data_IF_981171709208
#
_entry.id   IF_981171709208
#
_cell.length_a   1.000
_cell.length_b   1.000
_cell.length_c   1.000
_cell.angle_alpha   90.00
_cell.angle_beta   90.00
_cell.angle_gamma   90.00
#
_symmetry.space_group_name_H-M   'P 1'
#
loop_
_entity.id
_entity.type
_entity.pdbx_description
1 polymer ?
#
# COMPACT_ATOMS: atom_id res chain seq x y z
N UNK A 1 13.67 1.53 1.48
CA UNK A 1 11.91 1.53 1.71
C UNK A 1 11.72 2.12 0.63
N UNK A 2 10.45 1.50 0.36
CA UNK A 2 9.86 1.83 -1.30
C UNK A 2 9.24 3.29 -1.07
N UNK A 3 9.66 4.13 -1.48
CA UNK A 3 8.76 4.93 -1.46
C UNK A 3 7.55 5.38 -2.49
N UNK A 4 6.54 4.89 -2.08
CA UNK A 4 5.41 5.44 -2.40
C UNK A 4 5.12 7.17 -2.91
N UNK A 5 5.09 7.38 -4.75
CA UNK A 5 5.39 9.14 -4.83
C UNK A 5 3.78 9.86 -4.45
N UNK A 6 4.43 10.63 -3.74
CA UNK A 6 3.09 11.38 -2.76
C UNK A 6 3.08 12.51 -4.37
N UNK A 7 1.87 11.65 -4.91
CA UNK A 7 0.79 12.70 -5.74
C UNK A 7 -0.03 13.03 -4.79
N UNK A 8 -0.11 14.60 -5.40
CA UNK A 8 -1.90 15.73 -4.49
C UNK A 8 -2.65 14.73 -4.34
N UNK A 9 -3.06 14.32 -3.27
CA UNK A 9 -4.24 13.37 -2.94
C UNK A 9 -5.08 14.35 -3.71
N UNK A 10 -5.96 13.17 -4.66
CA UNK A 10 -7.01 13.63 -5.51
C UNK A 10 -7.78 13.98 -3.65
N UNK A 11 -8.16 15.54 -4.10
CA UNK A 11 -8.67 15.89 -2.57
C UNK A 11 -10.14 15.39 -3.02
N UNK A 12 -10.17 14.59 -2.17
CA UNK A 12 -11.44 14.42 -1.55
C UNK A 12 -12.86 15.40 -1.86
N UNK A 13 -13.63 15.62 -2.69
CA UNK A 13 -14.56 16.39 -2.73
C UNK A 13 -15.36 16.95 -1.28
N UNK A 14 -15.58 18.52 -0.97
CA UNK A 14 -15.87 18.50 0.13
C UNK A 14 -17.30 17.44 0.92
N UNK A 15 -17.81 17.05 -0.11
CA UNK A 15 -19.03 16.18 -0.06
C UNK A 15 -18.28 14.71 0.51
N UNK A 16 -17.60 14.32 -0.45
CA UNK A 16 -16.88 12.83 -0.54
C UNK A 16 -15.62 12.74 1.44
N UNK A 17 -14.96 13.96 1.49
CA UNK A 17 -14.57 14.61 2.87
C UNK A 17 -15.34 14.06 4.10
N UNK A 18 -16.82 14.82 4.47
CA UNK A 18 -17.61 15.04 5.02
C UNK A 18 -18.12 13.71 5.23
N UNK A 19 -18.52 12.63 4.28
CA UNK A 19 -19.01 11.23 4.28
C UNK A 19 -18.21 10.59 5.03
N UNK A 20 -17.02 10.65 4.79
CA UNK A 20 -15.82 10.48 4.99
C UNK A 20 -15.49 10.46 6.94
N UNK A 21 -15.41 11.62 7.07
CA UNK A 21 -15.44 11.93 8.40
C UNK A 21 -16.88 11.52 9.05
N UNK A 22 -18.08 11.85 8.86
CA UNK A 22 -19.49 11.45 9.38
C UNK A 22 -19.42 9.67 10.05
N UNK A 23 -18.37 8.88 9.15
CA UNK A 23 -18.29 7.34 9.27
C UNK A 23 -17.22 7.25 10.14
N UNK A 24 -16.08 7.84 10.13
CA UNK A 24 -14.95 8.30 11.26
C UNK A 24 -15.33 8.81 12.61
N UNK A 25 -16.46 9.66 13.03
CA UNK A 25 -17.00 10.02 14.00
C UNK A 25 -18.20 9.09 14.10
N UNK A 26 -18.50 8.43 13.20
CA UNK A 26 -19.65 7.18 14.01
C UNK A 26 -18.50 6.34 14.65
N UNK A 27 -17.90 5.54 14.11
CA UNK A 27 -16.47 4.62 14.18
C UNK A 27 -15.77 5.05 16.03
N UNK A 28 -15.35 5.97 15.59
CA UNK A 28 -14.40 7.07 16.91
C UNK A 28 -15.73 6.91 18.15
N UNK A 29 -16.76 7.12 17.63
CA UNK A 29 -17.89 7.84 18.86
C UNK A 29 -18.12 6.48 19.56
N UNK A 30 -18.17 5.19 19.15
CA UNK A 30 -18.53 4.05 19.63
C UNK A 30 -17.69 3.54 20.57
N UNK A 31 -16.67 3.84 20.62
CA UNK A 31 -15.45 3.29 21.04
C UNK A 31 -14.01 3.99 21.51
N UNK A 32 -14.22 5.39 21.32
CA UNK A 32 -13.26 6.58 21.98
C UNK A 32 -12.83 7.22 22.68
N UNK A 33 -12.70 7.18 23.78
CA UNK A 33 -12.18 8.35 24.94
C UNK A 33 -11.51 7.40 26.03
N UNK A 34 -11.85 6.73 26.32
CA UNK A 34 -11.50 5.43 27.75
C UNK A 34 -11.27 4.14 26.88
N UNK A 35 -9.88 3.73 26.22
CA UNK A 35 -9.41 2.64 25.75
C UNK A 35 -8.24 2.15 26.91
N UNK A 36 -8.23 0.93 27.30
CA UNK A 36 -7.20 0.48 28.33
C UNK A 36 -6.12 0.45 27.28
N UNK A 37 -5.29 0.29 28.46
CA UNK A 37 -3.37 0.53 27.22
C UNK A 37 -3.47 -0.42 26.88
N UNK A 38 -3.91 -1.90 27.43
CA UNK A 38 -4.05 -3.03 25.96
C UNK A 38 -4.57 -3.27 25.30
N UNK A 39 -5.45 -2.18 25.06
CA UNK A 39 -6.73 -2.10 23.42
C UNK A 39 -5.78 -1.01 22.75
N UNK A 40 -4.61 -0.15 23.31
CA UNK A 40 -4.12 0.87 22.26
C UNK A 40 -3.02 0.01 21.46
N UNK A 41 -2.45 -1.25 22.26
CA UNK A 41 -1.74 -1.99 21.31
C UNK A 41 -2.35 -3.14 20.41
N UNK A 42 -3.64 -2.73 20.46
CA UNK A 42 -4.24 -3.91 19.63
C UNK A 42 -4.61 -2.96 18.47
N UNK A 43 -4.32 -3.43 17.15
CA UNK A 43 -4.38 -2.61 15.98
C UNK A 43 -5.98 -2.00 15.59
N UNK A 44 -6.15 -1.05 16.19
CA UNK A 44 -7.94 -0.43 16.51
C UNK A 44 -8.80 -0.09 15.12
N UNK A 45 -7.51 0.25 14.08
CA UNK A 45 -8.05 1.02 12.63
C UNK A 45 -7.64 0.08 11.75
N UNK A 46 -7.48 -1.33 11.59
CA UNK A 46 -7.35 -1.97 10.39
C UNK A 46 -8.92 -1.59 9.91
N UNK A 47 -10.24 -1.75 10.65
CA UNK A 47 -11.56 -1.79 10.58
C UNK A 47 -11.81 -0.56 9.81
N UNK A 48 -11.72 0.99 10.55
CA UNK A 48 -11.40 1.54 9.85
C UNK A 48 -11.21 2.04 8.83
N UNK A 49 -9.99 1.62 8.87
CA UNK A 49 -9.23 1.54 7.66
C UNK A 49 -9.59 1.12 5.99
N UNK A 50 -10.39 0.03 6.25
CA UNK A 50 -11.36 -0.92 5.64
C UNK A 50 -12.02 -0.10 5.00
N UNK A 51 -13.03 0.54 5.99
CA UNK A 51 -14.40 1.44 5.80
C UNK A 51 -14.05 2.29 4.85
N UNK A 52 -13.36 3.40 5.67
CA UNK A 52 -13.20 4.00 5.08
C UNK A 52 -12.22 4.22 3.78
N UNK A 53 -11.73 3.37 2.85
CA UNK A 53 -11.07 2.80 1.86
C UNK A 53 -12.34 2.13 1.15
N UNK A 54 -13.02 1.35 1.97
CA UNK A 54 -14.21 0.98 1.04
C UNK A 54 -15.55 2.18 0.57
N UNK A 55 -15.32 3.44 1.50
CA UNK A 55 -16.09 4.77 1.20
C UNK A 55 -15.19 5.46 0.12
N UNK A 56 -14.09 5.49 0.05
CA UNK A 56 -13.52 6.51 -0.77
C UNK A 56 -14.09 5.73 -2.14
N UNK A 57 -13.45 4.44 -2.70
CA UNK A 57 -13.52 3.27 -3.67
C UNK A 57 -15.15 3.75 -4.38
N UNK A 58 -16.42 3.52 -3.56
CA UNK A 58 -17.57 3.92 -3.58
C UNK A 58 -17.84 5.22 -4.12
N UNK A 59 -17.07 6.22 -3.21
CA UNK A 59 -17.54 7.73 -3.74
C UNK A 59 -16.94 8.55 -4.52
N UNK A 60 -15.70 7.64 -5.15
CA UNK A 60 -15.02 8.31 -6.20
C UNK A 60 -14.86 7.58 -7.39
N UNK A 61 -15.90 6.19 -7.57
CA UNK A 61 -16.94 5.43 -8.60
C UNK A 61 -15.17 4.20 -9.12
N UNK A 62 -14.32 4.10 -7.80
CA UNK A 62 -13.44 3.39 -8.37
C UNK A 62 -13.27 1.54 -7.73
N UNK A 63 -13.31 0.89 -8.63
CA UNK A 63 -13.38 -0.34 -7.95
C UNK A 63 -12.15 -0.83 -8.48
N UNK A 64 -11.28 -1.93 -7.40
CA UNK A 64 -10.25 -2.61 -7.27
C UNK A 64 -10.03 -3.50 -8.78
N UNK A 65 -8.68 -3.68 -8.85
CA UNK A 65 -8.95 -5.35 -9.70
C UNK A 65 -8.90 -6.67 -9.12
N UNK A 66 -10.02 -7.30 -9.90
CA UNK A 66 -9.97 -8.36 -9.09
C UNK A 66 -9.08 -9.81 -10.09
N UNK A 67 -8.74 -10.70 -8.61
CA UNK A 67 -8.12 -11.78 -9.12
C UNK A 67 -9.24 -13.20 -9.94
N UNK A 68 -8.71 -13.47 -10.89
CA UNK A 68 -9.24 -14.29 -11.80
C UNK A 68 -9.89 -13.29 -12.97
N UNK A 69 -10.39 -12.40 -12.74
CA UNK A 69 -11.18 -11.59 -13.93
C UNK A 69 -10.11 -10.86 -14.35
N UNK A 70 -9.65 -9.90 -13.49
CA UNK A 70 -8.58 -8.47 -13.71
C UNK A 70 -7.24 -8.82 -13.77
N UNK A 71 -6.89 -9.71 -13.04
CA UNK A 71 -5.45 -10.02 -12.90
C UNK A 71 -5.05 -11.48 -12.28
N UNK A 72 -3.76 -12.33 -13.05
CA UNK A 72 -3.50 -13.56 -12.08
C UNK A 72 -2.48 -13.46 -11.39
N UNK A 73 -2.03 -14.21 -10.47
CA UNK A 73 -0.55 -14.45 -9.82
C UNK A 73 -0.26 -15.80 -10.68
N UNK A 74 1.24 -15.13 -11.22
CA UNK A 74 1.76 -16.46 -11.45
C UNK A 74 3.19 -16.31 -11.55
N UNK A 75 3.94 -17.22 -11.73
CA UNK A 75 5.74 -17.26 -11.39
C UNK A 75 6.17 -15.93 -12.38
N UNK A 76 7.26 -15.78 -12.09
CA UNK A 76 7.84 -14.26 -12.61
C UNK A 76 9.29 -14.80 -12.84
N UNK A 77 9.74 -15.59 -12.68
CA UNK A 77 11.18 -15.82 -13.29
C UNK A 77 11.91 -16.27 -12.15
N UNK A 78 12.90 -15.30 -12.03
CA UNK A 78 13.64 -15.18 -10.59
C UNK A 78 12.90 -14.57 -9.37
N UNK A 79 12.31 -14.11 -9.69
CA UNK A 79 11.73 -12.96 -8.73
C UNK A 79 10.25 -13.30 -7.62
N UNK A 80 10.19 -14.53 -7.94
CA UNK A 80 9.22 -15.38 -7.32
C UNK A 80 7.63 -15.60 -7.90
N UNK A 81 6.52 -14.94 -7.18
CA UNK A 81 5.47 -14.62 -7.57
C UNK A 81 5.33 -13.25 -8.31
N UNK A 82 4.65 -13.04 -9.57
CA UNK A 82 4.02 -12.29 -10.04
C UNK A 82 2.78 -11.94 -10.50
N UNK A 83 2.33 -9.93 -10.40
CA UNK A 83 0.52 -9.70 -10.77
C UNK A 83 0.30 -9.92 -12.10
N UNK A 84 -0.06 -10.71 -12.95
CA UNK A 84 -0.12 -10.53 -14.51
C UNK A 84 -1.38 -9.77 -15.09
N UNK A 85 -1.88 -8.85 -15.83
CA UNK A 85 -3.11 -8.55 -16.24
C UNK A 85 -3.73 -9.64 -17.22
N UNK A 86 -5.10 -10.06 -17.18
CA UNK A 86 -6.04 -10.67 -17.44
C UNK A 86 -6.38 -10.05 -18.62
N UNK A 87 -6.48 -8.81 -18.73
CA UNK A 87 -7.31 -7.88 -19.52
C UNK A 87 -6.29 -6.64 -19.75
N UNK A 88 -6.86 -5.82 -21.03
CA UNK A 88 -6.43 -4.54 -20.91
C UNK A 88 -6.54 -3.44 -19.31
N UNK A 89 -6.20 -2.89 -19.10
CA UNK A 89 -6.19 -2.29 -17.56
C UNK A 89 -5.59 -0.48 -18.42
N UNK A 90 -7.04 0.21 -18.23
CA UNK A 90 -6.46 1.71 -18.78
C UNK A 90 -5.52 2.15 -17.42
N UNK A 91 -4.60 3.39 -18.27
CA UNK A 91 -4.04 4.58 -17.34
C UNK A 91 -5.09 4.75 -16.44
N UNK A 92 -4.55 5.15 -15.09
CA UNK A 92 -5.48 5.72 -13.65
C UNK A 92 -6.30 4.31 -13.35
N UNK A 93 -6.61 3.46 -13.40
CA UNK A 93 -7.16 2.34 -13.40
C UNK A 93 -6.64 1.70 -11.74
N UNK A 94 -7.50 1.15 -10.68
CA UNK A 94 -7.20 1.43 -9.36
C UNK A 94 -6.36 -0.10 -9.55
N UNK A 95 -5.40 -0.31 -9.32
CA UNK A 95 -5.27 -1.98 -9.04
C UNK A 95 -5.40 -2.41 -7.59
N UNK A 96 -5.12 -1.57 -6.70
CA UNK A 96 -5.95 -2.28 -5.52
C UNK A 96 -5.15 -1.25 -3.92
N UNK A 97 -5.43 -1.72 -3.06
CA UNK A 97 -5.07 -1.60 -1.98
C UNK A 97 -3.76 -2.10 -1.55
N UNK A 98 -2.55 -1.54 -1.05
CA UNK A 98 -1.43 -2.64 -0.18
C UNK A 98 -1.82 -2.55 0.84
N UNK A 99 -1.73 -4.18 1.73
CA UNK A 99 -2.55 -4.33 2.73
C UNK A 99 -1.51 -4.97 3.38
N UNK A 100 -1.27 -4.68 4.71
CA UNK A 100 -0.73 -5.57 5.83
C UNK A 100 -0.73 -5.25 7.16
N UNK A 101 0.28 -5.52 8.03
CA UNK A 101 0.22 -5.16 9.46
C UNK A 101 1.15 -4.22 9.70
N UNK A 102 0.43 -2.80 10.19
CA UNK A 102 1.45 -1.47 10.78
C UNK A 102 2.17 -1.62 11.17
N UNK A 103 3.25 -1.17 11.49
CA UNK A 103 3.98 -1.21 12.50
C UNK A 103 5.00 0.22 12.54
N UNK A 104 5.45 0.59 14.07
CA UNK A 104 6.38 1.60 14.15
C UNK A 104 7.69 1.18 13.62
N UNK A 105 8.51 2.28 13.08
CA UNK A 105 9.99 1.58 12.76
C UNK A 105 10.63 1.03 14.23
N UNK A 106 10.08 1.06 14.99
CA UNK A 106 10.71 0.54 16.27
C UNK A 106 10.29 -0.83 15.98
N UNK A 107 8.93 -0.95 16.79
CA UNK A 107 8.58 -2.33 16.02
C UNK A 107 8.83 -3.39 14.82
N UNK A 108 9.14 -3.11 14.06
CA UNK A 108 9.24 -3.10 12.32
C UNK A 108 10.89 -3.47 12.28
N UNK A 109 11.84 -3.21 13.09
CA UNK A 109 13.19 -3.06 13.70
C UNK A 109 13.14 -4.14 14.75
N UNK A 110 12.20 -4.17 15.29
CA UNK A 110 12.40 -5.32 16.15
C UNK A 110 11.80 -6.96 15.39
N UNK A 111 10.84 -6.47 14.85
CA UNK A 111 10.14 -7.58 14.05
C UNK A 111 11.51 -8.75 13.23
N UNK A 112 12.17 -7.54 12.20
CA UNK A 112 13.16 -7.88 11.26
C UNK A 112 14.34 -8.47 11.94
N UNK A 113 14.83 -7.87 13.12
CA UNK A 113 15.81 -8.88 13.90
C UNK A 113 15.46 -10.31 14.67
N UNK A 114 13.66 -10.26 15.08
CA UNK A 114 13.15 -11.92 15.42
C UNK A 114 12.97 -12.61 14.24
N UNK A 115 13.61 -12.13 13.03
CA UNK A 115 13.17 -12.89 11.29
C UNK A 115 11.91 -13.02 11.57
N UNK A 116 10.74 -12.01 12.03
CA UNK A 116 9.31 -12.16 12.17
C UNK A 116 8.68 -11.69 10.66
N UNK A 117 9.69 -10.54 9.91
CA UNK A 117 9.81 -9.99 8.23
C UNK A 117 10.99 -10.52 8.05
N UNK A 118 10.63 -10.72 6.60
CA UNK A 118 11.93 -10.24 5.55
C UNK A 118 12.31 -8.95 4.74
N UNK A 119 11.38 -7.88 5.58
CA UNK A 119 11.70 -6.56 4.68
C UNK A 119 10.79 -6.98 3.28
N UNK A 120 10.78 -7.95 2.68
CA UNK A 120 10.75 -7.76 1.50
C UNK A 120 9.55 -7.05 0.58
N UNK A 121 8.20 -7.39 1.99
CA UNK A 121 6.97 -6.50 1.58
C UNK A 121 6.29 -5.86 2.12
N UNK A 122 7.24 -4.65 1.85
CA UNK A 122 7.08 -3.15 3.23
C UNK A 122 6.40 -1.86 2.38
N UNK A 123 6.12 -0.73 2.84
CA UNK A 123 5.72 0.17 2.42
C UNK A 123 5.96 1.26 3.24
N UNK A 124 6.73 2.32 2.82
CA UNK A 124 6.59 3.31 4.40
C UNK A 124 5.37 4.48 4.28
N UNK A 125 5.11 4.76 5.36
CA UNK A 125 3.88 4.92 5.74
C UNK A 125 4.53 6.61 6.54
N UNK A 126 4.40 7.61 5.62
CA UNK A 126 5.00 8.86 6.24
C UNK A 126 6.36 8.38 6.80
N UNK A 127 6.70 9.65 8.06
CA UNK A 127 8.45 8.94 8.55
C UNK A 127 8.52 7.79 9.27
N UNK A 128 7.09 7.26 10.29
CA UNK A 128 7.38 6.64 11.36
C UNK A 128 7.20 5.53 11.37
N UNK A 129 6.02 5.38 10.09
CA UNK A 129 5.33 4.08 10.01
C UNK A 129 5.61 3.19 9.15
N UNK A 130 5.79 1.27 8.63
CA UNK A 130 5.81 0.92 7.87
C UNK A 130 4.61 -0.20 7.76
N UNK A 131 3.85 0.07 6.74
CA UNK A 131 3.24 -1.59 6.20
C UNK A 131 3.71 -2.70 5.66
N UNK A 132 3.66 -3.60 6.92
CA UNK A 132 4.29 -5.18 6.63
C UNK A 132 3.35 -5.70 5.79
N UNK A 133 3.52 -6.70 4.83
CA UNK A 133 2.57 -7.46 4.38
C UNK A 133 3.42 -8.85 4.31
N UNK A 134 4.21 -9.14 5.38
CA UNK A 134 5.09 -10.08 5.37
C UNK A 134 3.46 -11.65 5.57
N UNK A 135 2.58 -11.27 6.46
CA UNK A 135 1.68 -11.97 6.86
C UNK A 135 0.91 -12.47 6.07
N UNK A 136 0.47 -13.56 5.37
CA UNK A 136 -0.43 -13.60 4.15
C UNK A 136 -2.06 -13.60 4.88
N UNK A 137 -2.15 -13.97 6.09
CA UNK A 137 -3.51 -13.81 6.37
C UNK A 137 -4.12 -12.04 6.60
N UNK A 138 -2.96 -11.26 6.74
CA UNK A 138 -3.20 -10.05 6.79
C UNK A 138 -2.63 -8.84 5.53
N UNK A 139 -2.33 -9.37 4.98
CA UNK A 139 -2.03 -8.72 3.47
C UNK A 139 -2.87 -9.17 2.27
N UNK A 140 -2.76 -8.20 0.87
CA UNK A 140 -3.26 -8.48 0.12
C UNK A 140 -2.83 -8.75 -1.31
N UNK A 141 -3.19 -9.44 -2.47
CA UNK A 141 -2.05 -10.11 -3.49
C UNK A 141 -1.59 -8.66 -4.16
N UNK A 142 -1.78 -7.73 -3.82
CA UNK A 142 -1.14 -6.77 -3.99
C UNK A 142 0.49 -6.75 -3.55
N UNK A 143 1.04 -7.61 -2.57
CA UNK A 143 2.22 -8.07 -2.33
C UNK A 143 3.16 -8.55 -2.71
N UNK A 144 2.54 -8.60 -4.28
CA UNK A 144 3.62 -9.95 -5.78
C UNK A 144 3.31 -8.92 -6.71
N UNK A 145 3.02 -7.29 -6.68
CA UNK A 145 3.51 -7.06 -7.61
C UNK A 145 5.04 -6.65 -7.38
N UNK A 146 5.66 -6.90 -8.26
CA UNK A 146 7.44 -6.76 -8.43
C UNK A 146 7.59 -5.40 -8.72
N UNK A 147 9.29 -5.36 -8.41
CA UNK A 147 9.83 -4.35 -8.89
C UNK A 147 10.10 -4.18 -10.66
N UNK A 148 10.41 -2.79 -11.02
CA UNK A 148 10.61 -2.38 -12.33
C UNK A 148 11.13 -1.02 -12.26
N UNK A 149 12.35 -0.76 -12.07
CA UNK A 149 12.57 0.56 -12.21
C UNK A 149 12.07 1.46 -14.20
N UNK A 150 12.32 0.51 -15.10
CA UNK A 150 12.14 0.55 -16.60
C UNK A 150 11.10 0.56 -17.11
N UNK A 151 10.64 -0.49 -16.41
CA UNK A 151 9.07 -1.14 -17.05
C UNK A 151 8.13 -1.15 -15.85
N UNK A 152 7.81 -0.42 -14.70
CA UNK A 152 6.97 0.49 -14.71
C UNK A 152 5.89 0.44 -15.15
N UNK A 153 4.99 0.50 -14.71
CA UNK A 153 3.15 0.73 -14.97
C UNK A 153 2.30 0.68 -14.15
N UNK A 154 2.79 0.94 -12.86
CA UNK A 154 1.93 1.18 -11.82
C UNK A 154 2.65 1.85 -10.79
N UNK A 155 1.87 2.88 -10.26
CA UNK A 155 2.73 3.78 -9.30
C UNK A 155 2.14 3.28 -7.65
N UNK A 156 2.66 3.78 -6.55
CA UNK A 156 1.59 3.47 -5.27
C UNK A 156 1.47 5.08 -5.26
N UNK A 157 0.29 5.28 -4.22
CA UNK A 157 0.11 6.61 -3.75
C UNK A 157 -0.40 6.04 -2.43
N UNK A 158 -0.46 7.38 -1.39
CA UNK A 158 -1.38 7.29 -0.05
C UNK A 158 -2.71 7.73 0.12
N UNK A 159 -3.76 7.37 0.18
CA UNK A 159 -5.12 8.34 0.68
C UNK A 159 -4.61 8.33 2.51
N UNK A 160 -5.06 9.52 2.59
CA UNK A 160 -4.09 10.12 4.00
C UNK A 160 -5.82 10.95 4.24
N UNK A 161 -6.66 10.66 5.42
CA UNK A 161 -7.84 10.72 5.76
C UNK A 161 -7.59 11.11 7.55
N UNK A 162 -7.63 12.58 7.79
CA UNK A 162 -7.57 13.29 8.79
C UNK A 162 -8.56 14.24 8.68
N UNK A 163 -9.75 13.39 10.43
CA UNK A 163 -11.14 14.14 10.27
C UNK A 163 -10.77 15.70 10.34
N UNK A 164 -9.77 16.00 10.75
CA UNK A 164 -9.91 17.45 10.84
C UNK A 164 -8.20 17.85 10.98
N UNK A 165 -7.85 19.32 10.94
CA UNK A 165 -6.63 19.53 10.23
C UNK A 165 -5.78 19.63 11.59
N UNK A 166 -6.56 19.44 12.89
CA UNK A 166 -5.40 19.29 14.50
C UNK A 166 -5.44 17.87 14.89
N UNK A 167 -6.03 16.66 14.01
CA UNK A 167 -6.25 15.34 14.21
C UNK A 167 -5.32 14.87 14.73
N UNK A 168 -4.92 14.03 15.48
CA UNK A 168 -3.97 13.32 16.25
C UNK A 168 -3.85 11.57 15.12
N UNK A 169 -4.92 11.47 15.06
CA UNK A 169 -5.48 10.13 14.03
C UNK A 169 -5.46 10.54 12.60
N UNK A 170 -4.32 9.80 11.59
CA UNK A 170 -4.57 10.20 10.21
C UNK A 170 -4.62 8.70 9.86
N UNK A 171 -5.60 8.80 9.36
CA UNK A 171 -5.74 6.87 8.42
C UNK A 171 -4.94 7.05 7.36
N UNK A 172 -4.19 6.19 7.15
CA UNK A 172 -3.42 6.18 5.98
C UNK A 172 -3.21 4.64 5.51
N UNK A 173 -3.80 4.32 4.02
CA UNK A 173 -3.58 3.54 3.35
C UNK A 173 -2.35 3.79 2.00
N UNK A 174 -1.91 2.96 1.50
CA UNK A 174 -1.16 2.54 0.15
C UNK A 174 -2.28 1.84 -0.57
N UNK A 175 -2.39 2.42 -1.99
CA UNK A 175 -3.03 1.88 -2.99
C UNK A 175 -1.82 2.10 -4.17
N UNK A 176 -2.41 1.18 -5.12
CA UNK A 176 -1.84 0.85 -5.95
C UNK A 176 -2.30 1.44 -7.88
N UNK A 177 -2.14 2.20 -8.29
CA UNK A 177 -2.75 2.65 -9.79
C UNK A 177 -1.92 2.37 -11.21
N UNK A 178 -2.65 2.03 -12.15
CA UNK A 178 -2.07 2.15 -13.26
C UNK A 178 -1.75 3.49 -14.14
N UNK A 179 0.05 3.64 -14.16
CA UNK A 179 0.31 4.93 -14.62
C UNK A 179 0.31 5.34 -16.16
N UNK A 180 -0.06 4.05 -17.10
CA UNK A 180 -0.37 3.94 -18.90
C UNK A 180 -1.15 3.11 -19.13
N UNK A 181 -2.05 3.17 -20.01
CA UNK A 181 -2.33 1.67 -20.49
C UNK A 181 -1.80 0.46 -20.44
N UNK A 182 -1.56 -0.72 -19.91
CA UNK A 182 -1.04 -1.88 -19.48
C UNK A 182 -1.96 -3.13 -20.40
N UNK A 183 -1.10 -3.68 -21.33
CA UNK A 183 -2.22 -4.73 -22.28
C UNK A 183 -2.24 -6.34 -21.53
N UNK A 184 -2.99 -6.79 -22.19
CA UNK A 184 -3.26 -8.06 -21.12
C UNK A 184 -1.76 -9.01 -21.22
N UNK A 185 -1.31 -9.42 -20.49
CA UNK A 185 -0.15 -10.62 -19.99
C UNK A 185 1.14 -9.75 -19.41
N UNK A 186 0.91 -8.63 -19.35
CA UNK A 186 1.90 -7.45 -19.01
C UNK A 186 1.83 -7.75 -17.50
N UNK A 187 3.15 -8.00 -16.86
CA UNK A 187 3.61 -7.75 -15.21
C UNK A 187 3.01 -6.37 -14.41
N UNK A 188 2.36 -6.18 -13.98
CA UNK A 188 2.43 -5.09 -13.06
C UNK A 188 3.77 -4.97 -12.26
N UNK A 189 3.87 -3.87 -12.34
CA UNK A 189 5.24 -3.36 -11.76
C UNK A 189 5.51 -2.14 -11.51
N UNK A 190 6.30 -2.08 -10.30
CA UNK A 190 5.99 -0.86 -9.30
C UNK A 190 7.65 -0.15 -9.41
N UNK A 191 8.42 0.98 -9.33
CA UNK A 191 9.37 1.30 -9.05
C UNK A 191 9.73 0.65 -7.62
N UNK A 192 10.45 0.25 -7.06
CA UNK A 192 10.56 0.20 -5.57
C UNK A 192 11.35 1.66 -4.63
N UNK A 193 11.72 2.22 -5.39
CA UNK A 193 12.62 3.33 -4.49
C UNK A 193 14.06 3.13 -4.59
N UNK A 194 15.08 3.93 -4.35
CA UNK A 194 16.75 3.69 -3.95
C UNK A 194 16.74 3.71 -2.71
N UNK A 195 16.06 3.87 -2.14
CA UNK A 195 15.98 3.59 -0.41
C UNK A 195 15.85 2.09 0.00
N UNK A 196 14.94 1.50 -0.64
CA UNK A 196 14.31 -0.78 -0.79
C UNK A 196 15.37 -0.85 -1.21
N UNK A 197 16.32 -0.80 -1.66
CA UNK A 197 17.14 -1.09 -2.86
C UNK A 197 18.79 -1.15 -1.82
N UNK A 198 18.99 0.33 -1.30
CA UNK A 198 19.88 0.72 -0.96
C UNK A 198 20.48 -0.27 0.23
N UNK A 199 19.41 -0.67 1.46
CA UNK A 199 19.21 -0.82 2.47
C UNK A 199 19.46 -2.56 1.88
N UNK A 200 19.61 -3.37 0.68
CA UNK A 200 19.50 -4.61 0.47
C UNK A 200 20.79 -4.90 -0.41
N UNK A 201 21.17 -3.96 -1.07
CA UNK A 201 22.20 -3.86 -2.03
C UNK A 201 23.36 -3.05 -1.66
N UNK A 202 24.75 -3.48 -2.23
CA UNK A 202 25.82 -1.74 -2.20
C UNK A 202 25.56 -0.94 -3.14
N UNK A 203 25.32 0.24 -2.71
CA UNK A 203 24.87 1.26 -3.98
C UNK A 203 26.01 1.12 -5.08
N UNK A 204 26.79 0.74 -4.59
CA UNK A 204 27.86 0.59 -6.30
C UNK A 204 28.08 -0.87 -7.02
N UNK A 205 27.12 -1.69 -6.28
CA UNK A 205 27.26 -3.25 -6.56
C UNK A 205 27.28 -2.96 -8.07
N UNK A 206 27.63 -3.94 -8.97
CA UNK A 206 27.25 -4.49 -10.25
C UNK A 206 25.74 -4.99 -10.37
N UNK A 207 25.00 -5.67 -9.25
CA UNK A 207 24.09 -6.04 -8.89
C UNK A 207 22.56 -5.12 -8.62
N UNK A 208 23.40 -3.68 -7.98
CA UNK A 208 22.47 -2.67 -7.98
C UNK A 208 22.16 -2.05 -9.46
N UNK A 209 23.59 -1.86 -10.32
CA UNK A 209 23.32 -1.56 -11.63
C UNK A 209 22.32 -2.34 -11.89
N UNK A 210 21.99 -4.05 -12.36
CA UNK A 210 21.50 -4.63 -13.14
C UNK A 210 19.97 -4.20 -12.77
N UNK A 211 19.77 -3.71 -11.35
CA UNK A 211 17.97 -3.74 -10.81
C UNK A 211 17.72 -1.90 -10.75
N UNK A 212 17.96 -1.15 -11.70
CA UNK A 212 17.86 0.03 -11.81
C UNK A 212 18.04 0.17 -13.52
N UNK A 213 18.46 -0.52 -14.17
CA UNK A 213 18.85 -0.37 -15.44
C UNK A 213 18.19 -1.81 -16.23
N UNK A 214 18.00 -3.02 -15.89
CA UNK A 214 17.82 -4.04 -16.40
C UNK A 214 16.44 -4.24 -16.82
#
# INVERSE_FOLDING_TARGET
ISMAKVMPVAKATAKQGAAILAILNLVQGTYGYNRPELLKRIEPMRWATDIVWTASCLATDREELALGRDAEIRPSGTKGNGVFALRPIDEGELIGRYQGIIRSDKDYQAAYMERRTSGAYIMTLGDSWVLDGEDETRSAWTRFVNHSRRKANCASYFLVVSPTEESRYTLNSVYLEATRDISAGEELLIDYGPEYWDSRVGKWAPTRFAIDYL
#
